data_IF_641091384644
#
_entry.id   IF_641091384644
#
_cell.length_a   1.000
_cell.length_b   1.000
_cell.length_c   1.000
_cell.angle_alpha   90.00
_cell.angle_beta   90.00
_cell.angle_gamma   90.00
#
_symmetry.space_group_name_H-M   'P 1'
#
loop_
_entity.id
_entity.type
_entity.pdbx_description
1 polymer ?
#
# COMPACT_ATOMS: atom_id res chain seq x y z
N UNK A 1 17.64 -10.16 -10.61
CA UNK A 1 16.38 -10.38 -9.50
C UNK A 1 14.77 -10.40 -10.06
N UNK A 2 14.57 -11.42 -10.00
CA UNK A 2 12.86 -12.19 -10.49
C UNK A 2 11.77 -11.00 -10.61
N UNK A 3 11.25 -10.94 -11.74
CA UNK A 3 10.26 -9.97 -11.87
C UNK A 3 8.99 -10.94 -10.86
N UNK A 4 8.24 -9.35 -10.16
CA UNK A 4 7.36 -9.91 -9.65
C UNK A 4 5.85 -10.13 -10.85
N UNK A 5 5.45 -11.37 -11.41
CA UNK A 5 4.62 -11.31 -11.82
C UNK A 5 3.59 -10.64 -11.56
N UNK A 6 3.44 -9.41 -12.13
CA UNK A 6 2.22 -8.62 -11.96
C UNK A 6 1.13 -9.69 -12.94
N UNK A 7 -0.03 -10.43 -12.05
CA UNK A 7 -1.14 -10.91 -12.65
C UNK A 7 -1.72 -9.93 -13.80
N UNK A 8 -1.69 -10.37 -15.07
CA UNK A 8 -1.55 -9.48 -16.69
C UNK A 8 -2.25 -8.14 -16.74
N UNK A 9 -3.33 -7.47 -15.25
CA UNK A 9 -3.84 -6.11 -15.93
C UNK A 9 -3.78 -5.29 -14.81
N UNK A 10 -3.11 -5.31 -13.61
CA UNK A 10 -3.50 -4.75 -12.35
C UNK A 10 -2.34 -3.51 -12.32
N UNK A 11 -2.71 -2.28 -12.51
CA UNK A 11 -2.12 -1.22 -12.19
C UNK A 11 -2.29 -0.31 -11.07
N UNK A 12 -1.12 -0.81 -10.43
CA UNK A 12 -1.15 -0.02 -8.68
C UNK A 12 -1.20 1.34 -9.25
N UNK A 13 -2.04 1.96 -8.54
CA UNK A 13 -1.95 3.57 -8.78
C UNK A 13 -2.18 3.97 -7.32
N UNK A 14 -2.06 5.29 -7.37
CA UNK A 14 -1.92 6.14 -5.50
C UNK A 14 -3.46 6.02 -5.86
N UNK A 15 -4.23 5.91 -6.75
CA UNK A 15 -6.12 6.34 -6.61
C UNK A 15 -6.61 4.57 -5.98
N UNK A 16 -6.25 3.76 -6.63
CA UNK A 16 -5.99 2.42 -6.11
C UNK A 16 -6.22 2.43 -4.50
N UNK A 17 -5.02 3.16 -4.27
CA UNK A 17 -4.33 2.78 -2.84
C UNK A 17 -5.17 3.95 -1.95
N UNK A 18 -5.76 5.00 -2.13
CA UNK A 18 -6.65 5.42 -1.56
C UNK A 18 -8.11 5.31 -0.92
N UNK A 19 -8.55 4.47 -2.49
CA UNK A 19 -10.01 4.00 -2.27
C UNK A 19 -9.75 3.04 -1.38
N UNK A 20 -8.94 1.86 -1.20
CA UNK A 20 -8.55 0.68 -0.06
C UNK A 20 -8.32 1.31 1.51
N UNK A 21 -7.86 2.54 1.57
CA UNK A 21 -7.37 3.12 3.01
C UNK A 21 -9.21 4.05 3.02
N UNK A 22 -9.82 4.45 2.39
CA UNK A 22 -11.14 5.15 2.07
C UNK A 22 -12.19 4.02 3.35
N UNK A 23 -11.83 2.77 2.26
CA UNK A 23 -13.06 1.72 3.04
C UNK A 23 -12.35 1.38 4.14
N UNK A 24 -11.14 1.37 4.30
CA UNK A 24 -10.82 0.84 5.75
C UNK A 24 -9.91 -0.33 5.83
N UNK A 25 -9.31 -0.70 4.36
CA UNK A 25 -8.91 -1.83 4.20
C UNK A 25 -7.73 -1.58 3.97
N UNK A 26 -7.01 -1.44 5.40
CA UNK A 26 -5.64 -0.71 5.68
C UNK A 26 -4.51 -1.86 5.12
N UNK A 27 -5.02 -3.06 5.16
CA UNK A 27 -3.79 -3.99 4.53
C UNK A 27 -3.84 -4.21 2.99
N UNK A 28 -4.90 -3.70 2.53
CA UNK A 28 -4.62 -4.15 1.00
C UNK A 28 -4.01 -2.70 0.52
N UNK A 29 -4.31 -1.47 1.11
CA UNK A 29 -3.98 0.13 0.74
C UNK A 29 -2.17 0.00 1.13
N UNK A 30 -1.87 -0.94 2.48
CA UNK A 30 -0.38 -0.83 2.54
C UNK A 30 0.52 -1.48 1.64
N UNK A 31 -0.29 -2.27 1.00
CA UNK A 31 0.55 -3.45 0.01
C UNK A 31 0.77 -2.65 -1.43
N UNK A 32 -0.19 -1.91 -1.76
CA UNK A 32 -0.36 -0.65 -3.23
C UNK A 32 1.24 0.19 -2.55
N UNK A 33 0.63 1.19 -1.55
CA UNK A 33 1.93 2.02 -1.15
C UNK A 33 3.34 1.65 -1.35
N UNK A 34 3.37 0.07 -0.85
CA UNK A 34 4.70 -0.45 -0.78
C UNK A 34 5.47 -1.05 -2.09
N UNK A 35 4.72 -1.64 -2.87
CA UNK A 35 4.36 -1.22 -4.39
C UNK A 35 5.44 -0.25 -5.36
N UNK A 36 4.32 1.00 -4.81
CA UNK A 36 4.68 2.27 -5.16
C UNK A 36 5.96 2.97 -4.54
N UNK A 37 5.85 2.42 -3.14
CA UNK A 37 7.34 3.24 -2.83
C UNK A 37 8.97 2.35 -3.59
N UNK A 38 8.40 0.81 -3.29
CA UNK A 38 9.58 0.53 -4.26
C UNK A 38 9.86 0.58 -5.22
N UNK A 39 8.94 0.93 -6.35
CA UNK A 39 8.71 1.56 -7.81
C UNK A 39 9.29 3.13 -7.80
N UNK A 40 8.99 4.26 -6.92
CA UNK A 40 9.67 5.74 -6.60
C UNK A 40 9.92 5.64 -5.57
N UNK A 41 11.46 5.24 -5.54
CA UNK A 41 12.24 4.86 -4.27
C UNK A 41 12.26 6.80 -4.16
N UNK A 42 11.97 7.32 -2.89
CA UNK A 42 12.43 9.08 -2.10
C UNK A 42 11.06 9.43 -2.55
N UNK A 43 9.92 9.35 -2.62
CA UNK A 43 8.81 9.48 -2.86
C UNK A 43 8.55 9.78 -0.92
N UNK A 44 8.85 10.88 -0.25
CA UNK A 44 8.64 10.96 0.84
C UNK A 44 6.99 10.68 1.46
N UNK A 45 5.96 10.96 0.05
CA UNK A 45 4.63 11.05 0.55
C UNK A 45 4.36 9.60 0.59
N UNK A 46 4.68 8.57 -0.25
CA UNK A 46 4.82 6.95 0.01
C UNK A 46 4.96 6.73 0.65
N UNK A 47 6.49 6.68 1.35
CA UNK A 47 6.76 6.42 2.60
C UNK A 47 6.07 6.86 4.08
N UNK A 48 5.88 8.02 3.64
CA UNK A 48 4.36 8.32 4.78
C UNK A 48 3.46 7.56 5.30
N UNK A 49 2.41 7.03 3.64
CA UNK A 49 1.35 6.24 3.67
C UNK A 49 1.67 4.68 4.19
N UNK A 50 3.04 4.65 4.23
CA UNK A 50 3.54 2.88 4.49
C UNK A 50 3.45 3.11 5.81
N UNK A 51 4.20 4.19 6.52
CA UNK A 51 4.51 4.33 7.86
C UNK A 51 3.01 4.24 8.60
N UNK A 52 2.49 5.32 7.88
CA UNK A 52 0.69 5.33 8.53
C UNK A 52 0.10 4.61 8.32
N UNK A 53 -0.36 3.28 7.31
CA UNK A 53 -1.66 2.53 7.11
C UNK A 53 -0.97 1.54 7.88
N UNK A 54 0.67 0.76 8.10
CA UNK A 54 1.35 -0.10 8.96
C UNK A 54 0.86 0.20 10.10
N UNK A 55 1.03 1.29 10.56
CA UNK A 55 0.45 1.75 12.18
C UNK A 55 -1.39 1.06 12.38
N UNK A 56 -2.21 1.62 11.05
CA UNK A 56 -3.71 1.45 11.27
C UNK A 56 -3.69 -0.14 11.47
N UNK A 57 -2.74 -0.93 10.34
CA UNK A 57 -3.52 -2.51 10.16
C UNK A 57 -2.58 -3.09 11.34
N UNK A 58 -1.65 -2.65 12.29
CA UNK A 58 -1.80 -3.51 13.45
C UNK A 58 -2.81 -2.62 14.47
N UNK A 59 -3.52 -2.08 14.71
CA UNK A 59 -4.40 -1.72 15.62
C UNK A 59 -5.86 -2.24 15.60
N UNK A 60 -6.36 -2.30 13.80
CA UNK A 60 -6.94 -2.95 13.48
C UNK A 60 -6.93 -5.32 13.97
N UNK A 61 -5.70 -5.54 13.83
CA UNK A 61 -5.44 -6.10 14.11
C UNK A 61 -5.07 -7.06 15.38
N UNK A 62 -5.17 -6.23 16.62
CA UNK A 62 -4.75 -5.94 18.35
C UNK A 62 -6.47 -5.73 18.35
N UNK A 63 -7.64 -5.87 17.61
CA UNK A 63 -9.52 -5.66 18.15
C UNK A 63 -10.04 -7.17 17.40
N UNK A 64 -9.02 -7.75 16.64
CA UNK A 64 -9.80 -8.58 16.24
C UNK A 64 -9.69 -10.37 17.05
#
# INVERSE_FOLDING_TARGET
MGGVKATDDIFFTKTMAEIFEKQGHSEDALTIYKILSDSHPGDPALEEKVRTLKALAERGRKKA
#
